data_IF_354122501186
#
_entry.id   IF_354122501186
#
_cell.length_a   1.000
_cell.length_b   1.000
_cell.length_c   1.000
_cell.angle_alpha   90.00
_cell.angle_beta   90.00
_cell.angle_gamma   90.00
#
_symmetry.space_group_name_H-M   'P 1'
#
loop_
_entity.id
_entity.type
_entity.pdbx_description
1 polymer ?
#
# COMPACT_ATOMS: atom_id res chain seq x y z
N UNK A 1 12.97 4.04 5.32
CA UNK A 1 13.97 4.14 6.65
C UNK A 1 13.50 3.60 7.50
N UNK A 2 14.02 2.40 8.57
CA UNK A 2 13.44 2.25 9.72
C UNK A 2 15.07 2.33 10.54
N UNK A 3 15.30 2.89 11.64
CA UNK A 3 16.40 3.33 12.49
C UNK A 3 15.79 3.15 14.07
N UNK A 4 16.43 1.54 14.36
CA UNK A 4 16.51 1.57 15.74
C UNK A 4 17.31 2.44 16.72
N UNK A 5 17.30 2.21 17.91
CA UNK A 5 17.71 2.72 18.71
C UNK A 5 19.61 2.60 18.83
N UNK A 6 19.95 4.10 18.92
CA UNK A 6 21.79 4.02 18.85
C UNK A 6 22.63 4.20 19.93
N UNK A 7 23.31 3.74 19.82
CA UNK A 7 24.31 3.31 21.64
C UNK A 7 24.52 4.91 21.66
N UNK A 8 24.43 6.27 21.11
CA UNK A 8 24.65 7.80 21.84
C UNK A 8 23.90 8.38 21.12
N UNK A 9 23.42 9.74 21.37
CA UNK A 9 21.95 10.32 20.50
C UNK A 9 22.51 10.89 19.77
N UNK A 10 24.01 11.38 19.91
CA UNK A 10 24.79 12.10 19.00
C UNK A 10 24.80 11.43 17.50
N UNK A 11 24.52 10.22 17.44
CA UNK A 11 24.46 8.86 16.26
C UNK A 11 23.47 9.16 15.48
N UNK A 12 21.91 9.57 16.04
CA UNK A 12 21.19 9.98 15.34
C UNK A 12 20.97 11.31 14.39
N UNK A 13 22.13 12.02 14.47
CA UNK A 13 22.89 12.99 13.73
C UNK A 13 22.82 12.80 11.88
N UNK A 14 23.37 11.58 12.50
CA UNK A 14 23.19 11.02 10.91
C UNK A 14 22.33 10.91 10.06
N UNK A 15 21.28 10.74 10.70
CA UNK A 15 20.34 10.56 9.99
C UNK A 15 19.72 11.57 8.69
N UNK A 16 19.40 11.46 7.83
CA UNK A 16 18.91 11.89 6.54
C UNK A 16 17.96 13.04 7.00
N UNK A 17 18.18 14.81 7.28
CA UNK A 17 17.98 15.44 7.68
C UNK A 17 18.66 16.62 8.85
N UNK A 18 19.87 15.70 9.40
CA UNK A 18 20.35 16.07 10.66
C UNK A 18 20.08 16.72 11.80
N UNK A 19 18.32 16.53 11.61
CA UNK A 19 17.47 17.91 12.78
C UNK A 19 17.36 17.07 13.99
N UNK A 20 17.33 15.20 14.08
CA UNK A 20 17.62 14.85 15.36
C UNK A 20 18.50 14.74 16.24
N UNK A 21 18.16 14.49 17.69
CA UNK A 21 19.18 14.65 18.69
C UNK A 21 18.27 14.00 19.86
N UNK A 22 19.21 13.85 21.21
CA UNK A 22 18.47 12.82 22.03
C UNK A 22 19.90 12.04 22.81
N UNK A 23 19.47 11.35 23.28
CA UNK A 23 20.38 10.72 24.38
C UNK A 23 19.73 8.95 24.15
N UNK A 24 21.36 8.67 23.28
CA UNK A 24 21.02 6.49 23.23
C UNK A 24 20.87 6.03 24.31
N UNK A 25 20.83 4.38 23.98
CA UNK A 25 20.95 3.41 24.81
C UNK A 25 21.94 3.28 25.83
N UNK A 26 23.08 4.26 26.17
CA UNK A 26 24.49 3.95 27.02
C UNK A 26 24.44 5.10 27.62
N UNK A 27 23.50 6.30 27.67
CA UNK A 27 23.57 7.73 28.08
C UNK A 27 22.03 7.64 28.93
N UNK A 28 20.78 7.11 28.76
CA UNK A 28 19.68 6.88 29.39
C UNK A 28 19.48 5.49 29.79
N UNK A 29 19.78 4.32 30.75
CA UNK A 29 19.26 3.35 31.09
C UNK A 29 18.77 3.40 31.90
N UNK A 30 16.92 2.32 32.68
CA UNK A 30 16.29 2.34 32.85
C UNK A 30 15.25 1.89 32.78
N UNK A 31 14.76 1.52 31.87
CA UNK A 31 13.17 1.15 31.40
C UNK A 31 12.98 -0.31 30.67
N UNK A 32 12.30 -0.98 31.43
CA UNK A 32 11.57 -2.35 31.22
C UNK A 32 10.45 -2.88 30.85
N UNK A 33 9.49 -1.83 31.43
CA UNK A 33 7.91 -2.00 31.42
C UNK A 33 7.19 -0.86 31.66
N UNK A 34 6.34 -0.86 30.63
CA UNK A 34 5.05 0.27 30.50
C UNK A 34 5.80 1.55 29.98
N UNK A 35 7.34 1.62 29.07
CA UNK A 35 7.84 2.49 29.40
C UNK A 35 7.90 3.16 27.91
N UNK A 36 6.71 3.20 27.37
CA UNK A 36 6.09 4.25 26.21
C UNK A 36 4.27 4.64 26.51
N UNK A 37 3.95 5.39 26.22
CA UNK A 37 2.88 5.64 25.35
C UNK A 37 3.01 5.95 24.13
N UNK A 38 1.64 5.50 23.80
CA UNK A 38 1.25 6.17 21.72
C UNK A 38 0.96 7.43 21.96
N UNK A 39 2.06 8.66 21.47
CA UNK A 39 1.46 9.52 21.41
C UNK A 39 0.43 9.87 20.06
N UNK A 40 0.56 9.69 18.87
CA UNK A 40 -0.01 10.05 17.97
C UNK A 40 -0.46 8.16 17.08
N UNK A 41 -1.77 8.15 17.06
CA UNK A 41 -1.97 6.92 16.51
C UNK A 41 -1.29 6.60 14.93
N UNK A 42 -1.19 5.60 14.69
CA UNK A 42 -0.38 5.37 13.24
C UNK A 42 -0.69 3.47 13.13
N UNK A 43 -1.33 3.10 12.41
CA UNK A 43 -1.77 1.84 11.42
C UNK A 43 -0.56 0.60 12.58
N UNK A 44 0.54 1.09 12.63
CA UNK A 44 1.64 0.60 13.20
C UNK A 44 1.48 -0.33 14.76
N UNK A 45 0.76 0.59 15.33
CA UNK A 45 -0.15 0.30 16.74
C UNK A 45 -0.96 -0.27 16.61
N UNK A 46 -1.65 -1.06 15.73
CA UNK A 46 -3.49 -1.33 15.52
C UNK A 46 -3.06 -2.74 16.13
N UNK A 47 -1.83 -3.30 16.79
CA UNK A 47 -1.68 -4.88 17.79
C UNK A 47 -1.43 -4.27 19.09
N UNK A 48 -1.66 -3.18 19.17
CA UNK A 48 -1.72 -2.57 20.90
C UNK A 48 -3.14 -2.10 21.45
N UNK A 49 -3.69 -2.89 22.40
CA UNK A 49 -5.06 -2.46 23.22
C UNK A 49 -4.89 -1.14 24.27
N UNK A 50 -3.87 -0.77 24.36
CA UNK A 50 -3.58 0.32 25.46
C UNK A 50 -2.41 1.63 24.74
N UNK A 51 -3.05 2.48 24.69
CA UNK A 51 -2.25 3.75 24.20
C UNK A 51 -1.46 4.60 25.63
N UNK A 52 -1.58 3.83 26.52
CA UNK A 52 -1.38 4.06 27.92
C UNK A 52 0.19 3.27 28.34
N UNK A 53 -0.20 2.05 27.92
CA UNK A 53 1.01 1.03 28.33
C UNK A 53 1.63 0.34 27.41
N UNK A 54 2.48 0.73 26.60
CA UNK A 54 3.19 0.41 25.92
C UNK A 54 4.50 -0.53 25.81
N UNK A 55 4.55 -1.50 26.57
CA UNK A 55 5.39 -2.45 27.40
C UNK A 55 6.28 -2.62 26.23
N UNK A 56 7.59 -1.49 25.95
CA UNK A 56 8.59 -1.84 24.99
C UNK A 56 10.16 -1.57 25.98
N UNK A 57 10.86 -1.96 25.37
CA UNK A 57 12.49 -1.85 25.69
C UNK A 57 13.32 -0.41 25.53
N UNK A 58 12.80 0.71 26.00
CA UNK A 58 13.21 1.94 25.60
C UNK A 58 14.31 2.50 26.69
N UNK A 59 15.35 2.75 26.29
CA UNK A 59 16.18 3.01 26.67
C UNK A 59 16.96 4.10 25.56
N UNK A 60 16.69 5.60 25.88
CA UNK A 60 16.78 6.76 25.21
C UNK A 60 15.70 7.59 24.85
N UNK A 61 15.77 8.48 24.50
CA UNK A 61 14.24 9.82 24.10
C UNK A 61 15.12 10.56 23.15
N UNK A 62 14.24 11.26 22.10
CA UNK A 62 14.65 12.60 21.49
C UNK A 62 14.62 13.72 22.26
N UNK A 63 15.10 14.75 21.98
CA UNK A 63 15.48 16.42 22.74
C UNK A 63 15.44 17.06 21.96
N UNK A 64 15.44 16.73 20.61
CA UNK A 64 15.15 17.26 19.12
C UNK A 64 15.08 16.77 18.04
N UNK A 65 13.72 16.83 17.35
CA UNK A 65 12.86 16.56 16.45
C UNK A 65 12.62 17.97 15.43
N UNK A 66 12.81 17.06 13.58
CA UNK A 66 12.26 18.24 12.44
C UNK A 66 10.76 18.78 13.02
N UNK A 67 10.60 19.59 12.42
CA UNK A 67 9.48 20.36 13.00
C UNK A 67 7.90 19.91 12.12
N UNK A 68 8.18 19.21 11.47
CA UNK A 68 7.37 18.19 10.85
C UNK A 68 7.47 16.76 11.29
N UNK A 69 8.07 16.48 11.99
CA UNK A 69 7.94 15.08 12.64
C UNK A 69 6.54 14.81 13.21
N UNK A 70 6.23 13.49 13.32
CA UNK A 70 5.59 13.07 14.22
C UNK A 70 5.68 12.53 15.23
N UNK A 71 5.73 12.72 16.26
CA UNK A 71 5.70 11.84 17.75
C UNK A 71 5.04 10.21 17.55
N UNK A 72 4.81 8.94 17.07
CA UNK A 72 4.29 8.11 17.33
C UNK A 72 4.64 7.34 18.89
N UNK A 73 5.49 7.37 19.46
CA UNK A 73 5.73 6.81 20.96
C UNK A 73 6.26 8.14 21.55
N UNK A 74 5.84 8.67 23.07
CA UNK A 74 6.08 9.13 24.35
C UNK A 74 6.42 8.45 25.11
N UNK A 75 7.77 8.89 25.68
CA UNK A 75 8.97 7.88 26.64
C UNK A 75 7.76 8.31 28.08
N UNK A 76 7.15 7.39 29.08
CA UNK A 76 6.59 7.40 29.72
C UNK A 76 7.33 8.02 31.21
N UNK A 77 8.33 7.65 31.26
CA UNK A 77 9.57 8.60 32.61
C UNK A 77 9.66 9.95 32.61
N UNK A 78 9.28 10.59 31.39
CA UNK A 78 9.77 11.66 31.33
C UNK A 78 8.82 12.61 30.15
N UNK A 79 8.25 12.13 29.45
CA UNK A 79 7.01 12.72 28.22
C UNK A 79 8.29 13.32 27.09
N UNK A 80 9.39 12.39 26.48
CA UNK A 80 10.12 12.88 25.85
C UNK A 80 9.93 11.77 24.27
N UNK A 81 9.80 12.57 23.34
CA UNK A 81 9.99 11.29 22.14
C UNK A 81 10.64 10.05 22.28
N UNK A 82 9.74 8.90 22.00
CA UNK A 82 10.85 7.61 22.11
C UNK A 82 10.64 7.10 19.99
N UNK A 83 9.76 7.59 19.50
CA UNK A 83 9.50 6.74 18.31
C UNK A 83 8.89 8.34 17.67
N UNK A 84 9.46 8.32 16.39
CA UNK A 84 9.17 9.55 15.27
C UNK A 84 8.99 9.11 13.64
N UNK A 85 8.14 9.48 13.39
CA UNK A 85 8.03 9.41 11.91
C UNK A 85 8.03 10.60 11.24
N UNK A 86 9.07 10.80 9.72
CA UNK A 86 9.24 12.19 9.46
C UNK A 86 9.60 11.83 7.74
N UNK A 87 9.06 12.75 7.14
CA UNK A 87 9.43 12.94 5.36
C UNK A 87 10.60 13.34 5.03
N UNK A 88 11.76 12.47 4.28
CA UNK A 88 12.72 12.95 4.00
C UNK A 88 12.92 12.40 2.42
N UNK A 89 13.23 13.49 1.21
CA UNK A 89 12.91 13.44 -0.36
C UNK A 89 11.38 12.56 -0.88
N UNK A 90 11.29 11.47 -1.10
CA UNK A 90 10.21 10.56 -1.38
C UNK A 90 10.01 9.57 -0.32
N UNK A 91 10.24 10.01 0.49
CA UNK A 91 9.99 8.65 1.56
C UNK A 91 10.25 9.01 2.70
N UNK A 92 10.16 8.03 3.58
CA UNK A 92 9.54 8.41 4.90
C UNK A 92 11.12 7.66 5.96
N UNK A 93 11.31 8.25 7.51
CA UNK A 93 12.05 8.17 8.19
C UNK A 93 11.32 7.65 9.42
N UNK A 94 11.44 6.50 9.75
CA UNK A 94 11.11 6.00 11.22
C UNK A 94 12.43 5.76 12.32
N UNK A 95 12.52 6.74 12.55
CA UNK A 95 13.67 6.37 13.89
C UNK A 95 12.58 6.16 15.33
N UNK A 96 13.45 5.47 15.84
CA UNK A 96 12.97 5.00 17.66
C UNK A 96 14.14 4.10 18.33
N UNK A 97 13.82 4.53 19.63
CA UNK A 97 14.23 3.95 20.96
C UNK A 97 13.93 2.48 21.12
N UNK A 98 13.13 1.81 20.48
CA UNK A 98 12.97 0.83 21.17
C UNK A 98 14.06 -0.25 20.59
N UNK A 99 15.11 -1.24 21.60
CA UNK A 99 15.88 -1.59 21.45
C UNK A 99 15.81 -3.27 21.44
N UNK A 100 14.78 -3.88 20.30
CA UNK A 100 14.48 -4.98 19.73
C UNK A 100 15.63 -5.62 19.15
N UNK A 101 16.51 -4.96 18.42
CA UNK A 101 17.42 -5.18 17.28
C UNK A 101 18.89 -5.97 18.36
N UNK A 102 19.10 -5.53 19.43
CA UNK A 102 20.33 -5.86 19.74
C UNK A 102 20.05 -6.57 20.99
N UNK A 103 18.99 -7.13 21.63
CA UNK A 103 19.23 -7.55 22.84
C UNK A 103 18.98 -9.81 22.76
N UNK A 104 18.65 -10.23 21.67
CA UNK A 104 18.28 -11.35 21.74
C UNK A 104 19.82 -12.19 22.00
N UNK A 105 21.29 -12.03 22.37
CA UNK A 105 21.46 -12.51 22.43
C UNK A 105 23.04 -12.13 23.72
N UNK A 106 22.97 -10.83 24.27
CA UNK A 106 23.94 -10.60 24.96
C UNK A 106 23.86 -10.65 26.59
N UNK A 107 22.77 -11.03 26.78
CA UNK A 107 22.29 -11.00 28.13
C UNK A 107 21.19 -11.78 28.73
N UNK A 108 21.14 -12.97 29.31
CA UNK A 108 19.92 -13.59 29.51
C UNK A 108 19.02 -13.73 30.61
N UNK A 109 18.30 -11.79 30.15
CA UNK A 109 16.97 -11.61 30.74
C UNK A 109 15.95 -12.17 29.68
N UNK A 110 14.91 -12.90 30.49
CA UNK A 110 13.91 -13.64 29.22
C UNK A 110 12.56 -12.63 29.48
N UNK A 111 12.86 -11.10 28.96
CA UNK A 111 11.24 -10.14 29.25
C UNK A 111 11.81 -9.72 27.38
N UNK A 112 11.56 -10.62 26.66
CA UNK A 112 10.47 -10.08 24.69
C UNK A 112 9.69 -9.15 25.65
N UNK A 113 9.65 -8.01 25.39
CA UNK A 113 8.42 -6.84 25.59
C UNK A 113 7.70 -7.63 24.26
N UNK A 114 6.07 -7.75 24.89
CA UNK A 114 5.02 -8.31 24.21
C UNK A 114 4.51 -7.81 23.05
N UNK A 115 4.38 -6.87 23.58
CA UNK A 115 4.71 -5.17 22.71
C UNK A 115 5.48 -5.46 20.83
N UNK A 116 6.55 -5.50 21.17
CA UNK A 116 7.69 -5.27 20.39
C UNK A 116 7.51 -5.75 18.89
N UNK A 117 7.40 -7.13 18.83
CA UNK A 117 7.33 -8.03 18.64
C UNK A 117 6.37 -7.66 17.09
N UNK A 118 5.01 -7.33 17.71
CA UNK A 118 3.86 -7.03 17.11
C UNK A 118 3.92 -5.52 16.48
N UNK A 119 4.85 -4.44 17.04
CA UNK A 119 4.96 -2.99 16.40
C UNK A 119 6.13 -3.40 15.13
N UNK A 120 6.67 -4.30 15.01
CA UNK A 120 7.60 -4.45 14.37
C UNK A 120 7.35 -4.75 13.22
N UNK A 121 6.72 -6.06 13.56
CA UNK A 121 5.96 -7.14 12.40
C UNK A 121 5.11 -5.92 11.53
N UNK A 122 3.96 -5.07 11.89
CA UNK A 122 2.99 -3.94 11.52
C UNK A 122 4.21 -2.95 10.86
N UNK A 123 5.14 -2.76 11.74
CA UNK A 123 6.13 -1.26 11.28
C UNK A 123 6.40 -2.07 10.05
N UNK A 124 7.47 -3.27 9.77
CA UNK A 124 7.45 -4.10 8.27
C UNK A 124 6.39 -4.01 7.13
N UNK A 125 5.26 -4.42 7.96
CA UNK A 125 3.93 -4.55 6.69
C UNK A 125 3.82 -3.10 6.24
N UNK A 126 3.97 -2.05 6.93
CA UNK A 126 3.99 -0.57 6.75
C UNK A 126 4.68 -0.08 5.55
N UNK A 127 5.94 -0.24 5.99
CA UNK A 127 6.75 -0.11 5.72
C UNK A 127 7.40 -0.76 4.20
N UNK A 128 6.63 -1.80 3.60
CA UNK A 128 6.54 -2.65 2.20
C UNK A 128 5.55 -2.48 1.78
N UNK A 129 4.26 -1.86 1.99
CA UNK A 129 2.89 -1.68 1.80
C UNK A 129 3.42 -0.32 0.88
N UNK A 130 3.06 -1.01 -0.90
CA UNK A 130 2.64 0.23 -1.84
C UNK A 130 1.94 0.91 -1.52
N UNK A 131 0.82 0.85 -0.81
CA UNK A 131 -0.52 1.44 -0.79
C UNK A 131 -0.62 2.22 0.82
N UNK A 132 -1.57 2.95 1.05
CA UNK A 132 -1.44 3.41 2.39
C UNK A 132 -2.14 2.30 3.26
N UNK A 133 -1.87 2.14 4.62
CA UNK A 133 -2.70 1.13 5.12
C UNK A 133 -3.90 1.87 6.04
N UNK A 134 -4.68 1.99 5.55
CA UNK A 134 -6.12 1.96 6.02
C UNK A 134 -6.77 1.55 7.33
N UNK A 135 -6.91 2.69 8.38
CA UNK A 135 -7.54 1.46 9.53
C UNK A 135 -9.03 1.35 9.60
N UNK A 136 -9.25 0.05 9.71
CA UNK A 136 -10.94 -0.38 10.43
C UNK A 136 -10.69 -0.42 12.15
N UNK A 137 -11.90 0.16 12.98
CA UNK A 137 -12.61 -0.83 13.87
C UNK A 137 -12.68 -2.06 14.17
N UNK A 138 -12.32 -2.72 15.35
CA UNK A 138 -11.95 -3.67 15.65
C UNK A 138 -13.67 -3.92 16.01
N UNK A 139 -14.12 -5.12 15.18
CA UNK A 139 -15.73 -5.77 15.35
C UNK A 139 -15.80 -6.90 15.53
N UNK A 140 -16.46 -7.52 16.27
CA UNK A 140 -15.89 -9.33 16.25
C UNK A 140 -17.54 -9.42 15.71
N UNK A 141 -18.53 -8.51 15.59
CA UNK A 141 -20.11 -8.76 15.42
C UNK A 141 -19.99 -8.28 13.80
N UNK A 142 -19.64 -7.50 13.08
CA UNK A 142 -20.01 -6.40 11.92
C UNK A 142 -18.67 -7.37 10.55
N UNK A 143 -18.95 -7.99 9.90
CA UNK A 143 -17.81 -7.96 8.74
C UNK A 143 -17.21 -7.06 8.18
N UNK A 144 -15.88 -6.59 8.48
CA UNK A 144 -15.37 -6.06 7.34
C UNK A 144 -14.90 -6.45 6.13
N UNK A 145 -15.27 -5.30 5.04
CA UNK A 145 -15.13 -5.37 3.46
C UNK A 145 -14.18 -5.24 3.38
N UNK A 146 -13.01 -5.96 2.99
CA UNK A 146 -11.70 -5.55 2.11
C UNK A 146 -11.43 -5.85 0.77
N UNK A 147 -11.47 -4.71 -0.01
CA UNK A 147 -11.39 -4.31 -1.18
C UNK A 147 -10.37 -4.27 -1.57
N UNK A 148 -10.10 -4.51 -3.04
CA UNK A 148 -8.72 -4.33 -3.80
C UNK A 148 -9.64 -4.45 -5.27
N UNK A 149 -9.25 -2.75 -6.08
CA UNK A 149 -9.61 -2.34 -6.87
C UNK A 149 -9.26 -2.89 -8.46
N UNK A 150 -9.46 -3.88 -9.36
CA UNK A 150 -9.09 -4.56 -10.29
C UNK A 150 -9.56 -3.62 -11.49
N UNK A 151 -8.34 -3.07 -12.59
CA UNK A 151 -8.86 -2.35 -13.82
C UNK A 151 -9.07 -3.46 -14.85
N UNK A 152 -9.27 -3.52 -15.73
CA UNK A 152 -9.31 -4.42 -16.60
C UNK A 152 -8.28 -4.00 -17.82
N UNK A 153 -6.65 -4.49 -18.12
CA UNK A 153 -5.67 -3.82 -18.64
C UNK A 153 -6.46 -3.79 -20.48
N UNK A 154 -7.34 -4.62 -20.66
CA UNK A 154 -7.73 -4.25 -22.26
C UNK A 154 -8.08 -2.65 -22.43
N UNK A 155 -7.61 -2.62 -23.14
CA UNK A 155 -7.84 -0.42 -23.64
C UNK A 155 -9.00 -1.13 -25.08
N UNK A 156 -8.48 -1.94 -25.53
CA UNK A 156 -10.00 -1.63 -26.72
C UNK A 156 -11.39 -2.41 -26.47
N UNK A 157 -12.58 -1.26 -26.00
CA UNK A 157 -14.05 -1.98 -26.12
C UNK A 157 -14.67 -1.01 -26.89
N UNK A 158 -14.74 -1.91 -28.49
CA UNK A 158 -15.34 -1.03 -29.06
C UNK A 158 -16.70 -2.17 -28.65
N UNK A 159 -18.25 -1.42 -29.09
CA UNK A 159 -19.29 -2.63 -28.76
C UNK A 159 -19.03 -2.73 -30.73
N UNK A 160 -18.46 -3.77 -31.32
CA UNK A 160 -18.16 -4.98 -32.08
C UNK A 160 -19.73 -5.74 -32.65
N UNK A 161 -20.03 -5.29 -33.52
CA UNK A 161 -20.98 -6.38 -34.07
C UNK A 161 -20.99 -7.65 -33.31
N UNK A 162 -21.48 -8.75 -33.40
CA UNK A 162 -21.37 -10.31 -32.99
C UNK A 162 -22.18 -11.22 -34.08
N UNK A 163 -21.93 -11.76 -34.03
CA UNK A 163 -22.55 -13.04 -35.19
C UNK A 163 -21.78 -14.43 -35.16
N UNK A 164 -22.82 -15.25 -35.00
CA UNK A 164 -22.52 -17.03 -34.84
C UNK A 164 -21.65 -16.69 -35.84
N UNK A 165 -21.19 -18.09 -36.06
CA UNK A 165 -20.45 -19.48 -36.77
C UNK A 165 -21.77 -19.70 -38.25
N UNK A 166 -21.75 -19.67 -39.52
CA UNK A 166 -22.29 -20.04 -40.20
C UNK A 166 -23.49 -18.72 -40.65
N UNK A 167 -23.46 -17.74 -40.07
CA UNK A 167 -24.48 -16.41 -40.31
C UNK A 167 -23.51 -15.59 -41.46
N UNK A 168 -24.24 -14.50 -41.84
CA UNK A 168 -23.94 -14.02 -43.07
C UNK A 168 -23.33 -12.15 -41.75
N UNK A 169 -22.25 -12.05 -41.98
CA UNK A 169 -21.88 -10.84 -41.34
C UNK A 169 -22.11 -9.77 -41.63
N UNK A 170 -22.47 -8.60 -41.62
CA UNK A 170 -23.26 -7.30 -42.12
C UNK A 170 -23.19 -6.47 -41.53
N UNK A 171 -22.01 -5.46 -41.77
CA UNK A 171 -21.41 -4.13 -40.83
C UNK A 171 -21.46 -3.13 -41.94
N UNK A 172 -21.64 -2.10 -41.54
CA UNK A 172 -21.91 -0.67 -41.97
C UNK A 172 -20.21 -0.05 -41.54
N UNK A 173 -19.34 -0.09 -42.40
CA UNK A 173 -18.05 0.36 -42.12
C UNK A 173 -17.83 1.88 -43.05
N UNK A 174 -17.64 2.73 -41.71
CA UNK A 174 -17.22 4.31 -42.30
C UNK A 174 -15.79 4.27 -42.96
N UNK A 175 -16.01 4.54 -44.27
CA UNK A 175 -14.98 4.70 -45.29
C UNK A 175 -14.58 5.74 -45.45
N UNK A 176 -13.52 6.32 -45.12
CA UNK A 176 -12.27 7.54 -45.43
C UNK A 176 -11.71 7.60 -46.74
N UNK A 177 -11.84 8.58 -47.69
CA UNK A 177 -11.10 8.99 -48.52
C UNK A 177 -10.09 10.62 -48.20
N UNK A 178 -9.21 10.69 -47.74
CA UNK A 178 -8.41 11.75 -47.70
C UNK A 178 -7.70 12.20 -48.72
N UNK A 179 -7.53 11.50 -49.83
CA UNK A 179 -7.22 11.54 -51.14
C UNK A 179 -7.54 13.05 -52.24
N UNK A 180 -6.83 12.72 -53.03
CA UNK A 180 -7.34 14.07 -53.81
C UNK A 180 -8.12 13.13 -55.02
N UNK A 181 -7.90 11.94 -54.72
CA UNK A 181 -8.59 11.04 -56.31
C UNK A 181 -9.85 10.42 -55.58
N UNK A 182 -10.75 10.53 -56.58
CA UNK A 182 -11.71 9.68 -56.19
C UNK A 182 -11.88 8.09 -56.53
N UNK A 183 -12.03 7.41 -55.19
CA UNK A 183 -12.38 5.98 -55.75
C UNK A 183 -13.45 5.20 -56.16
N UNK A 184 -13.24 4.13 -56.75
CA UNK A 184 -13.83 3.46 -57.97
C UNK A 184 -14.36 1.85 -57.17
N UNK A 185 -13.45 1.72 -56.54
CA UNK A 185 -13.82 0.50 -55.53
C UNK A 185 -12.98 0.54 -54.29
N UNK A 186 -14.20 -0.40 -53.49
CA UNK A 186 -13.37 -0.43 -52.13
C UNK A 186 -12.99 -2.07 -51.91
N UNK A 187 -11.88 -2.25 -51.11
CA UNK A 187 -11.73 -3.92 -50.87
C UNK A 187 -11.61 -3.81 -49.20
N UNK A 188 -12.25 -5.04 -48.89
CA UNK A 188 -12.20 -4.78 -47.62
C UNK A 188 -10.80 -6.17 -47.15
N UNK A 189 -10.02 -6.27 -46.63
CA UNK A 189 -9.48 -6.95 -46.02
C UNK A 189 -9.78 -7.51 -44.60
N UNK A 190 -10.32 -8.75 -44.66
CA UNK A 190 -10.53 -9.45 -43.52
C UNK A 190 -9.68 -10.29 -42.58
N UNK A 191 -9.00 -9.92 -41.76
CA UNK A 191 -8.03 -11.04 -40.93
C UNK A 191 -8.39 -11.52 -39.53
N UNK A 192 -8.50 -12.81 -39.73
CA UNK A 192 -8.84 -13.63 -38.81
C UNK A 192 -8.07 -13.53 -37.69
N UNK A 193 -8.45 -14.42 -36.16
CA UNK A 193 -7.79 -14.56 -34.86
C UNK A 193 -6.44 -15.03 -34.97
N UNK A 194 -6.70 -15.72 -36.09
CA UNK A 194 -4.86 -16.58 -36.75
C UNK A 194 -3.94 -15.93 -37.67
N UNK A 195 -4.56 -14.37 -38.17
CA UNK A 195 -3.73 -13.62 -38.70
C UNK A 195 -3.99 -14.14 -40.23
N UNK A 196 -5.05 -15.14 -40.76
CA UNK A 196 -5.30 -15.38 -41.98
C UNK A 196 -6.14 -14.27 -42.75
N UNK A 197 -5.84 -14.05 -44.01
CA UNK A 197 -6.44 -12.61 -44.57
C UNK A 197 -7.50 -13.56 -45.36
N UNK A 198 -8.24 -12.84 -45.82
CA UNK A 198 -9.55 -13.07 -47.00
C UNK A 198 -10.20 -11.20 -47.38
N UNK A 199 -10.32 -11.53 -48.40
CA UNK A 199 -10.47 -10.28 -49.17
C UNK A 199 -12.30 -10.32 -49.93
N UNK A 200 -13.29 -9.01 -49.79
CA UNK A 200 -14.28 -8.80 -50.39
C UNK A 200 -14.21 -7.56 -50.61
N UNK A 201 -14.62 -7.30 -51.86
CA UNK A 201 -14.71 -5.94 -53.07
C UNK A 201 -15.97 -5.71 -53.37
N UNK A 202 -16.43 -4.75 -52.53
CA UNK A 202 -17.43 -3.69 -52.69
C UNK A 202 -17.23 -2.42 -53.87
N UNK A 203 -18.13 -2.50 -55.00
CA UNK A 203 -18.70 -1.62 -55.91
C UNK A 203 -18.91 -0.39 -55.32
N UNK A 204 -18.13 0.56 -54.82
CA UNK A 204 -18.27 1.88 -53.88
C UNK A 204 -17.66 3.01 -54.58
N UNK A 205 -18.05 4.47 -55.30
CA UNK A 205 -17.63 5.41 -55.41
C UNK A 205 -17.32 6.71 -54.00
N UNK A 206 -15.99 6.51 -53.62
CA UNK A 206 -16.07 7.35 -52.51
C UNK A 206 -15.60 8.96 -53.19
N UNK A 207 -15.95 9.89 -53.28
CA UNK A 207 -15.61 10.92 -53.54
C UNK A 207 -13.99 11.52 -52.47
N UNK A 208 -13.21 11.97 -53.40
CA UNK A 208 -12.23 13.22 -52.80
C UNK A 208 -12.42 13.18 -51.53
N UNK A 209 -11.85 13.67 -50.34
CA UNK A 209 -11.96 14.21 -49.38
C UNK A 209 -13.44 13.85 -48.64
N UNK A 210 -13.90 12.52 -48.80
CA UNK A 210 -14.91 12.65 -48.30
C UNK A 210 -15.06 11.06 -47.39
N UNK A 211 -16.31 11.17 -46.17
CA UNK A 211 -16.34 9.51 -45.89
C UNK A 211 -17.81 9.47 -46.47
N UNK A 212 -18.18 8.04 -46.20
CA UNK A 212 -19.72 7.32 -46.51
C UNK A 212 -19.51 6.32 -45.75
N UNK A 213 -20.95 5.56 -45.91
CA UNK A 213 -20.89 4.33 -45.11
C UNK A 213 -21.07 3.42 -46.29
N UNK A 214 -19.62 1.89 -46.46
CA UNK A 214 -20.33 0.76 -47.47
C UNK A 214 -20.11 -0.07 -46.57
N UNK A 215 -21.26 -0.91 -46.74
CA UNK A 215 -21.87 -2.71 -46.37
C UNK A 215 -21.06 -3.25 -46.55
N UNK A 216 -20.18 -4.01 -45.37
CA UNK A 216 -19.46 -5.43 -45.65
C UNK A 216 -20.63 -6.28 -45.70
N UNK A 217 -20.48 -7.58 -46.78
CA UNK A 217 -20.91 -8.81 -46.80
C UNK A 217 -20.31 -10.03 -46.61
N UNK A 218 -19.91 -10.27 -45.47
CA UNK A 218 -18.95 -11.45 -45.58
C UNK A 218 -19.60 -13.33 -45.20
N UNK A 219 -19.66 -13.98 -46.00
CA UNK A 219 -20.28 -14.98 -45.75
C UNK A 219 -19.10 -16.16 -45.30
N UNK A 220 -20.18 -16.70 -44.09
CA UNK A 220 -19.10 -17.44 -43.33
C UNK A 220 -19.80 -18.81 -43.52
N UNK A 221 -19.25 -20.04 -42.70
CA UNK A 221 -19.06 -21.19 -42.79
C UNK A 221 -19.18 -22.11 -41.23
N UNK A 222 -18.66 -23.07 -41.62
CA UNK A 222 -18.59 -24.08 -39.74
C UNK A 222 -17.33 -24.21 -39.72
N UNK A 223 -16.67 -23.79 -41.06
CA UNK A 223 -15.23 -23.75 -40.28
C UNK A 223 -14.83 -22.59 -40.55
N UNK A 224 -15.20 -21.78 -40.41
CA UNK A 224 -14.34 -20.04 -39.83
C UNK A 224 -14.01 -19.96 -38.95
N UNK A 225 -12.98 -19.89 -38.87
CA UNK A 225 -12.64 -19.21 -37.02
C UNK A 225 -13.25 -18.33 -36.20
N UNK A 226 -13.70 -19.06 -35.03
CA UNK A 226 -14.54 -18.03 -33.75
C UNK A 226 -13.00 -17.32 -33.42
N UNK A 227 -13.31 -15.93 -33.13
CA UNK A 227 -12.58 -15.01 -32.36
C UNK A 227 -13.37 -13.77 -33.18
N UNK A 228 -11.52 -13.00 -32.82
CA UNK A 228 -12.18 -11.42 -33.11
C UNK A 228 -11.36 -11.45 -34.42
N UNK A 229 -12.68 -10.20 -35.84
CA UNK A 229 -11.74 -10.32 -36.72
C UNK A 229 -11.49 -9.03 -36.87
N UNK A 230 -10.43 -8.61 -37.72
CA UNK A 230 -10.31 -7.49 -37.97
C UNK A 230 -10.48 -7.04 -39.76
N UNK A 231 -11.35 -5.51 -39.22
CA UNK A 231 -11.37 -5.19 -41.52
C UNK A 231 -10.86 -3.91 -41.32
N UNK A 232 -10.01 -4.34 -42.79
CA UNK A 232 -9.19 -3.21 -43.18
C UNK A 232 -10.04 -2.67 -44.27
N UNK A 233 -9.61 -1.74 -44.85
CA UNK A 233 -10.20 -1.22 -46.17
C UNK A 233 -9.30 -0.51 -46.95
N UNK A 234 -9.04 -0.62 -48.03
CA UNK A 234 -8.20 -0.43 -49.56
C UNK A 234 -8.72 0.59 -50.32
N UNK A 235 -8.83 1.70 -50.91
CA UNK A 235 -9.38 2.53 -51.54
C UNK A 235 -8.66 2.01 -52.91
N UNK A 236 -9.51 1.78 -54.26
CA UNK A 236 -9.01 1.99 -55.35
C UNK A 236 -9.39 2.84 -56.50
N UNK A 237 -8.58 3.43 -56.83
CA UNK A 237 -9.06 4.41 -58.07
C UNK A 237 -8.99 3.49 -59.66
N UNK A 238 -9.39 2.77 -60.20
CA UNK A 238 -9.18 1.25 -60.97
C UNK A 238 -8.77 0.79 -60.97
N UNK A 239 -7.32 0.71 -61.38
CA UNK A 239 -6.27 -0.82 -60.57
C UNK A 239 -5.45 -0.62 -59.50
N UNK A 240 -5.54 0.76 -59.74
CA UNK A 240 -4.71 1.39 -58.68
C UNK A 240 -4.79 1.55 -56.93
N UNK A 241 -4.31 1.50 -56.04
CA UNK A 241 -4.40 1.53 -54.73
C UNK A 241 -3.87 3.27 -54.17
N UNK A 242 -4.77 3.68 -53.87
CA UNK A 242 -4.56 5.12 -53.17
C UNK A 242 -4.66 5.49 -51.95
N UNK A 243 -5.37 4.85 -50.82
CA UNK A 243 -5.45 4.93 -49.70
C UNK A 243 -5.61 3.59 -49.04
N UNK A 244 -5.37 2.79 -47.51
CA UNK A 244 -5.82 1.98 -46.90
C UNK A 244 -6.45 2.65 -45.74
N UNK A 245 -6.71 2.14 -44.71
CA UNK A 245 -6.98 2.35 -43.50
C UNK A 245 -7.77 1.45 -42.48
N UNK A 246 -8.01 1.13 -41.27
CA UNK A 246 -8.73 0.68 -40.24
C UNK A 246 -10.22 0.92 -40.19
N UNK A 247 -11.06 -0.02 -40.78
CA UNK A 247 -12.61 0.13 -40.75
C UNK A 247 -13.05 -0.49 -39.37
N UNK A 248 -13.14 -1.29 -38.97
CA UNK A 248 -13.80 -1.75 -37.94
C UNK A 248 -13.14 -3.31 -37.58
N UNK A 249 -13.62 -4.05 -36.71
CA UNK A 249 -13.86 -5.02 -36.14
C UNK A 249 -15.18 -5.65 -35.99
N UNK A 250 -15.22 -7.30 -35.91
CA UNK A 250 -16.42 -7.79 -35.36
C UNK A 250 -16.03 -9.38 -34.75
N UNK A 251 -16.91 -9.71 -33.99
CA UNK A 251 -16.56 -11.39 -33.71
C UNK A 251 -17.63 -12.23 -33.84
N UNK A 252 -16.83 -13.55 -34.28
CA UNK A 252 -17.61 -15.06 -34.85
C UNK A 252 -17.78 -15.60 -34.11
N UNK A 253 -18.74 -16.11 -34.15
CA UNK A 253 -18.59 -17.59 -32.75
C UNK A 253 -18.14 -17.22 -31.52
N UNK A 254 -17.97 -15.52 -30.73
CA UNK A 254 -16.79 -15.44 -30.01
C UNK A 254 -17.65 -14.35 -28.76
N UNK A 255 -18.37 -14.45 -27.72
CA UNK A 255 -18.58 -13.66 -27.13
C UNK A 255 -17.64 -12.78 -26.11
N UNK A 256 -17.74 -11.55 -26.86
CA UNK A 256 -16.58 -10.45 -26.29
C UNK A 256 -16.52 -10.20 -24.81
N UNK A 257 -17.91 -10.94 -23.88
CA UNK A 257 -18.05 -10.82 -22.43
C UNK A 257 -17.10 -11.75 -21.89
N UNK A 258 -16.45 -12.53 -22.68
CA UNK A 258 -15.40 -13.94 -22.05
C UNK A 258 -13.72 -13.48 -21.92
N UNK A 259 -13.57 -12.34 -22.46
CA UNK A 259 -12.23 -11.40 -22.22
C UNK A 259 -12.77 -10.20 -21.34
N UNK A 260 -13.39 -10.19 -20.83
CA UNK A 260 -14.03 -9.62 -19.67
C UNK A 260 -14.80 -10.85 -18.08
N UNK A 261 -14.39 -11.72 -18.62
CA UNK A 261 -14.26 -12.69 -17.39
C UNK A 261 -13.68 -13.01 -17.01
N UNK A 262 -13.29 -13.21 -15.55
CA UNK A 262 -12.50 -12.90 -14.66
C UNK A 262 -12.10 -14.23 -13.37
N UNK A 263 -11.20 -14.49 -12.77
CA UNK A 263 -11.15 -15.29 -11.44
C UNK A 263 -10.36 -14.94 -10.94
N UNK A 264 -11.11 -14.66 -9.48
CA UNK A 264 -10.07 -13.47 -8.14
C UNK A 264 -9.83 -14.88 -7.20
N UNK A 265 -8.18 -15.14 -6.82
CA UNK A 265 -8.20 -15.72 -6.21
C UNK A 265 -7.72 -14.85 -4.41
N UNK A 266 -8.31 -14.72 -3.53
CA UNK A 266 -8.01 -13.70 -2.44
C UNK A 266 -7.89 -14.99 -0.77
N UNK A 267 -6.96 -14.10 -0.64
CA UNK A 267 -6.30 -15.60 0.46
C UNK A 267 -6.29 -13.80 1.64
N UNK A 268 -7.12 -14.20 2.84
CA UNK A 268 -6.53 -13.20 3.96
C UNK A 268 -6.19 -14.10 5.30
N UNK A 269 -4.81 -13.70 5.40
CA UNK A 269 -3.63 -13.61 6.58
C UNK A 269 -4.16 -12.95 7.85
N UNK A 270 -4.45 -13.40 8.64
CA UNK A 270 -4.53 -12.77 10.19
C UNK A 270 -3.06 -12.43 10.60
N UNK A 271 -3.02 -11.07 11.71
CA UNK A 271 -1.65 -10.36 12.23
C UNK A 271 -0.98 -11.55 12.40
N UNK A 272 -1.59 -12.93 13.10
CA UNK A 272 -0.63 -13.95 13.59
C UNK A 272 0.21 -14.49 12.76
N UNK A 273 -0.38 -14.47 11.50
CA UNK A 273 0.71 -15.28 10.26
C UNK A 273 -0.49 -16.41 9.28
N UNK A 274 -1.63 -16.72 10.28
CA UNK A 274 -2.62 -17.68 9.66
C UNK A 274 -3.45 -17.44 8.46
N UNK A 275 -3.64 -18.42 7.67
CA UNK A 275 -4.39 -18.24 6.32
C UNK A 275 -5.63 -18.50 7.18
N UNK A 276 -6.79 -17.40 7.43
CA UNK A 276 -8.08 -17.50 7.86
C UNK A 276 -9.22 -17.53 6.95
N UNK A 277 -9.09 -17.06 5.75
CA UNK A 277 -10.03 -17.41 4.66
C UNK A 277 -9.32 -17.28 3.73
N UNK A 278 -9.95 -18.28 2.86
CA UNK A 278 -9.45 -18.47 0.87
C UNK A 278 -10.97 -18.35 0.23
N UNK A 279 -11.40 -17.53 -0.64
CA UNK A 279 -12.19 -17.23 -1.39
C UNK A 279 -11.63 -17.26 -3.06
N UNK A 280 -12.85 -17.76 -3.99
CA UNK A 280 -12.65 -17.98 -5.18
C UNK A 280 -13.72 -17.10 -6.10
N UNK A 281 -13.80 -15.96 -6.80
CA UNK A 281 -15.04 -15.56 -7.10
C UNK A 281 -14.78 -14.89 -8.29
N UNK A 282 -15.61 -15.70 -9.08
CA UNK A 282 -16.17 -15.23 -10.66
C UNK A 282 -16.68 -14.17 -10.89
N UNK A 283 -16.16 -13.15 -12.09
CA UNK A 283 -16.63 -12.05 -11.90
C UNK A 283 -16.76 -11.09 -13.53
N UNK A 284 -17.45 -10.69 -14.26
CA UNK A 284 -17.13 -9.56 -15.30
C UNK A 284 -16.71 -8.56 -15.12
N UNK A 285 -15.71 -8.30 -15.72
CA UNK A 285 -14.98 -6.68 -15.85
C UNK A 285 -15.08 -6.12 -17.15
N UNK A 286 -15.68 -4.91 -17.88
CA UNK A 286 -15.55 -4.80 -18.67
C UNK A 286 -14.03 -4.07 -19.00
N UNK A 287 -13.64 -3.90 -20.64
CA UNK A 287 -12.57 -3.60 -20.63
C UNK A 287 -12.15 -1.77 -19.94
N UNK A 288 -11.65 -1.43 -20.00
CA UNK A 288 -10.98 -0.34 -19.17
C UNK A 288 -11.77 0.08 -17.79
N UNK A 289 -12.77 -0.70 -17.13
CA UNK A 289 -13.42 -0.48 -16.21
C UNK A 289 -12.79 -1.41 -14.75
N UNK A 290 -12.89 -0.18 -13.97
CA UNK A 290 -12.70 -0.83 -12.71
C UNK A 290 -13.64 -1.18 -11.59
N UNK A 291 -13.33 -2.62 -11.04
CA UNK A 291 -14.14 -3.43 -10.75
C UNK A 291 -13.63 -3.87 -9.05
N UNK A 292 -14.19 -3.64 -8.23
CA UNK A 292 -14.03 -3.70 -6.53
C UNK A 292 -14.30 -5.06 -6.16
N UNK A 293 -13.15 -5.90 -6.06
CA UNK A 293 -13.09 -7.37 -5.96
C UNK A 293 -12.71 -7.64 -3.85
N UNK A 294 -12.92 -8.41 -3.38
CA UNK A 294 -12.86 -8.15 -2.05
C UNK A 294 -13.33 -9.01 -1.16
N UNK A 295 -12.88 -9.27 0.09
CA UNK A 295 -13.29 -10.31 0.93
C UNK A 295 -14.21 -10.20 2.38
N UNK A 296 -14.93 -10.30 2.63
CA UNK A 296 -15.87 -9.86 3.92
C UNK A 296 -15.50 -11.03 4.66
N UNK A 297 -14.57 -10.25 5.70
CA UNK A 297 -14.21 -10.77 7.26
C UNK A 297 -14.60 -10.13 8.31
N UNK A 298 -14.56 -11.44 9.47
CA UNK A 298 -14.93 -10.47 10.83
C UNK A 298 -13.78 -10.63 11.93
N UNK A 299 -13.28 -9.82 11.65
CA UNK A 299 -12.12 -9.86 12.90
C UNK A 299 -11.74 -10.36 14.19
N UNK A 300 -11.48 -11.03 14.56
CA UNK A 300 -11.31 -12.17 15.32
C UNK A 300 -10.13 -11.19 16.51
N UNK A 301 -8.91 -10.54 16.16
CA UNK A 301 -7.97 -10.29 16.68
C UNK A 301 -7.73 -8.39 16.29
N UNK A 302 -6.86 -8.16 16.50
CA UNK A 302 -6.40 -6.31 16.26
C UNK A 302 -4.97 -6.61 15.58
N UNK A 303 -4.78 -6.00 14.93
CA UNK A 303 -3.20 -5.64 13.99
C UNK A 303 -3.67 -5.84 12.73
N UNK A 304 -2.28 -6.21 12.24
CA UNK A 304 -1.92 -5.62 10.75
C UNK A 304 -2.51 -6.89 10.03
N UNK A 305 -3.87 -7.16 9.02
CA UNK A 305 -4.00 -8.26 8.48
C UNK A 305 -3.78 -7.59 7.00
N UNK A 306 -3.90 -9.09 6.03
CA UNK A 306 -2.79 -9.02 5.08
C UNK A 306 -3.89 -9.66 3.89
N UNK A 307 -4.27 -9.06 2.43
CA UNK A 307 -4.89 -9.62 1.70
C UNK A 307 -3.64 -9.88 0.57
N UNK A 308 -3.57 -11.29 0.41
CA UNK A 308 -3.01 -11.81 -0.61
C UNK A 308 -4.06 -11.94 -2.10
N UNK A 309 -4.03 -11.51 -2.88
CA UNK A 309 -4.95 -11.63 -4.33
C UNK A 309 -3.98 -11.73 -5.74
N UNK A 310 -4.40 -12.85 -6.37
CA UNK A 310 -4.33 -13.22 -7.61
C UNK A 310 -5.61 -13.18 -8.68
N UNK A 311 -5.65 -12.37 -9.83
CA UNK A 311 -6.76 -12.13 -11.15
C UNK A 311 -5.90 -12.87 -11.85
N UNK A 312 -6.98 -13.81 -12.50
CA UNK A 312 -6.74 -14.27 -13.77
C UNK A 312 -8.09 -14.73 -14.59
N UNK A 313 -7.90 -14.52 -15.99
CA UNK A 313 -8.68 -15.20 -17.14
C UNK A 313 -9.44 -16.39 -16.56
N UNK A 314 -10.25 -16.69 -17.25
CA UNK A 314 -11.48 -17.94 -17.09
C UNK A 314 -10.28 -19.32 -17.38
N UNK A 315 -9.02 -19.01 -17.96
CA UNK A 315 -8.13 -19.98 -18.55
C UNK A 315 -6.62 -19.62 -17.54
N UNK A 316 -7.10 -19.23 -16.77
CA UNK A 316 -5.98 -19.21 -15.52
C UNK A 316 -4.50 -18.62 -16.09
N UNK A 317 -4.83 -17.81 -17.08
CA UNK A 317 -3.36 -16.56 -17.03
C UNK A 317 -3.69 -15.37 -16.14
N UNK A 318 -2.89 -15.29 -15.55
CA UNK A 318 -2.68 -14.22 -14.33
C UNK A 318 -2.71 -12.89 -14.92
N UNK A 319 -3.49 -11.77 -14.51
CA UNK A 319 -3.14 -10.84 -15.07
C UNK A 319 -3.45 -9.48 -13.80
N UNK A 320 -3.12 -9.90 -12.76
CA UNK A 320 -2.87 -8.82 -11.69
C UNK A 320 -2.70 -9.78 -10.53
N UNK A 321 -1.68 -9.55 -9.96
CA UNK A 321 -1.15 -10.12 -8.43
C UNK A 321 -0.76 -9.10 -7.49
N UNK A 322 -1.36 -9.02 -5.88
CA UNK A 322 -0.33 -8.39 -5.14
C UNK A 322 -0.36 -8.73 -3.87
N UNK A 323 0.18 -7.91 -2.80
CA UNK A 323 -0.55 -7.83 -1.36
C UNK A 323 -1.06 -6.69 -1.10
N UNK A 324 -1.78 -6.47 0.17
CA UNK A 324 -2.43 -5.77 0.44
C UNK A 324 -2.40 -5.65 2.41
N UNK A 325 -1.98 -4.55 2.79
CA UNK A 325 -2.41 -4.64 4.12
C UNK A 325 -3.27 -3.40 4.98
N UNK A 326 -4.20 -3.98 5.54
CA UNK A 326 -5.07 -3.37 6.32
C UNK A 326 -4.76 -3.32 7.91
N UNK A 327 -4.93 -2.26 8.35
CA UNK A 327 -4.83 -2.58 10.10
C UNK A 327 -6.29 -2.23 10.85
N UNK A 328 -6.88 -3.34 11.68
CA UNK A 328 -7.79 -3.14 12.60
C UNK A 328 -7.21 -3.12 13.82
N UNK A 329 -8.04 -1.87 14.20
CA UNK A 329 -7.70 -1.21 15.51
C UNK A 329 -8.87 -1.11 16.74
N UNK A 330 -8.88 -1.07 17.73
CA UNK A 330 -9.13 -0.60 18.76
C UNK A 330 -9.51 1.28 18.59
N UNK A 331 -8.31 1.72 17.76
CA UNK A 331 -8.05 3.27 18.28
C UNK A 331 -8.93 4.10 16.40
N UNK A 332 -9.84 3.15 15.66
CA UNK A 332 -10.28 3.91 14.50
C UNK A 332 -11.39 4.60 14.99
N UNK A 333 -11.87 4.44 16.25
CA UNK A 333 -12.78 5.75 16.68
C UNK A 333 -12.51 6.57 16.96
N UNK A 334 -11.11 6.93 17.80
CA UNK A 334 -10.16 8.32 17.81
C UNK A 334 -9.42 8.78 17.57
N UNK A 335 -9.48 8.85 16.74
CA UNK A 335 -8.04 9.39 15.22
C UNK A 335 -6.75 10.98 15.76
N UNK A 336 -7.50 11.57 17.09
CA UNK A 336 -6.73 12.36 17.64
C UNK A 336 -5.53 11.55 18.48
N UNK A 337 -5.42 10.04 18.58
CA UNK A 337 -4.45 9.52 19.77
C UNK A 337 -5.16 9.49 21.10
N UNK A 338 -4.66 9.02 22.21
CA UNK A 338 -4.56 9.11 23.17
C UNK A 338 -3.78 10.47 23.58
N UNK A 339 -4.61 11.60 23.99
CA UNK A 339 -3.56 12.96 24.75
C UNK A 339 -3.38 12.64 26.18
N UNK A 340 -1.73 12.47 26.26
CA UNK A 340 -1.35 12.80 27.83
C UNK A 340 -1.91 13.42 28.52
N UNK A 341 -2.60 13.31 29.48
CA UNK A 341 -2.98 13.81 30.80
C UNK A 341 -1.89 13.20 31.90
N UNK A 342 -0.83 13.41 31.99
CA UNK A 342 0.05 13.96 33.36
C UNK A 342 0.54 15.64 33.34
N UNK A 343 0.46 15.72 34.79
CA UNK A 343 0.86 17.13 35.45
C UNK A 343 1.71 18.48 33.98
N UNK A 344 1.47 19.39 34.54
CA UNK A 344 2.02 20.45 33.43
C UNK A 344 3.40 20.79 33.94
N UNK A 345 4.17 19.41 34.54
CA UNK A 345 5.63 19.68 35.03
C UNK A 345 5.84 17.92 35.49
N UNK A 346 7.45 18.02 34.58
CA UNK A 346 7.97 16.63 34.56
C UNK A 346 9.37 16.61 34.45
N UNK A 347 10.06 15.92 34.81
CA UNK A 347 11.72 15.57 35.12
C UNK A 347 12.30 14.47 34.64
N UNK A 348 13.55 14.45 34.41
CA UNK A 348 14.27 13.37 33.79
C UNK A 348 15.66 13.49 34.73
N UNK A 349 16.39 12.58 34.81
CA UNK A 349 17.62 12.42 35.86
C UNK A 349 18.43 11.08 34.49
N UNK A 350 19.42 12.49 34.08
CA UNK A 350 20.51 11.18 33.41
C UNK A 350 22.06 11.05 33.87
N UNK A 351 22.85 10.38 33.56
CA UNK A 351 24.31 10.65 34.09
C UNK A 351 25.27 10.09 33.00
N UNK A 352 26.11 10.58 33.53
CA UNK A 352 27.75 10.30 32.18
C UNK A 352 27.60 8.93 32.77
N UNK A 353 27.55 8.54 33.16
CA UNK A 353 27.87 6.75 33.25
C UNK A 353 27.14 5.88 33.89
N UNK A 354 27.33 4.49 34.02
CA UNK A 354 26.44 3.66 34.45
C UNK A 354 27.24 3.55 36.09
N UNK A 355 28.52 3.34 35.55
CA UNK A 355 30.02 2.56 36.77
C UNK A 355 30.70 3.46 37.17
N UNK A 356 30.31 4.39 38.15
CA UNK A 356 31.24 5.20 38.99
C UNK A 356 32.31 3.97 39.97
N UNK A 357 33.62 4.34 39.65
CA UNK A 357 34.47 3.90 40.55
C UNK A 357 34.52 4.58 41.90
N UNK A 358 34.80 4.06 43.11
CA UNK A 358 34.81 4.69 44.35
C UNK A 358 35.75 6.07 44.29
N UNK A 359 35.22 7.00 44.63
CA UNK A 359 36.39 8.73 44.72
C UNK A 359 36.24 8.95 43.06
N UNK A 360 35.35 8.37 42.05
CA UNK A 360 35.29 9.09 40.81
C UNK A 360 33.96 9.98 40.86
N UNK A 361 34.57 11.16 40.71
CA UNK A 361 33.26 12.06 40.53
C UNK A 361 31.92 11.75 39.41
N UNK A 362 30.47 11.31 39.53
CA UNK A 362 29.95 11.43 38.16
C UNK A 362 28.96 12.29 38.31
N UNK A 363 28.71 12.43 37.17
CA UNK A 363 27.80 13.87 36.41
C UNK A 363 26.58 13.56 36.14
N UNK A 364 25.30 14.51 36.94
CA UNK A 364 24.29 13.79 36.75
C UNK A 364 23.39 15.48 36.26
N UNK A 365 22.20 14.53 35.06
CA UNK A 365 21.65 15.89 35.00
C UNK A 365 20.31 15.77 34.88
N UNK A 366 19.63 16.83 35.47
CA UNK A 366 18.45 17.10 35.61
C UNK A 366 17.44 17.51 33.87
N UNK A 367 16.82 16.73 33.77
CA UNK A 367 16.14 17.68 33.07
C UNK A 367 15.16 18.00 33.26
N UNK A 368 14.33 19.49 32.97
CA UNK A 368 12.83 19.57 33.97
C UNK A 368 12.04 20.42 33.28
N UNK A 369 10.90 20.32 32.45
CA UNK A 369 10.35 20.64 31.89
C UNK A 369 8.64 21.20 32.17
N UNK A 370 8.96 22.23 31.68
CA UNK A 370 6.78 23.01 31.99
C UNK A 370 6.41 22.76 31.01
N UNK A 371 5.76 21.67 30.56
CA UNK A 371 4.44 22.08 29.76
C UNK A 371 3.42 22.52 29.58
N UNK A 372 3.35 23.30 30.73
CA UNK A 372 2.01 24.33 31.03
C UNK A 372 2.13 25.73 30.36
N UNK A 373 0.96 26.31 29.99
CA UNK A 373 0.92 27.91 29.74
C UNK A 373 2.01 28.93 30.85
N UNK A 374 1.46 28.30 32.32
CA UNK A 374 2.46 29.71 33.30
C UNK A 374 3.38 28.92 33.40
N UNK A 375 4.76 30.07 33.90
CA UNK A 375 5.70 29.82 33.94
C UNK A 375 5.15 29.01 35.76
N UNK A 376 6.81 28.31 36.07
CA UNK A 376 6.80 27.68 36.93
C UNK A 376 7.76 27.65 37.94
N UNK A 377 8.32 27.84 39.61
CA UNK A 377 9.51 28.40 40.29
C UNK A 377 9.49 26.52 40.52
N UNK A 378 10.65 26.09 40.09
CA UNK A 378 11.74 25.04 40.49
C UNK A 378 12.41 24.88 41.46
N UNK A 379 12.30 24.07 42.83
CA UNK A 379 13.32 24.22 43.70
C UNK A 379 13.85 22.83 44.32
N UNK A 380 15.41 22.69 43.72
CA UNK A 380 16.20 21.22 43.59
C UNK A 380 16.72 21.17 45.03
N UNK A 381 15.95 19.99 46.05
CA UNK A 381 17.29 19.89 46.88
C UNK A 381 17.96 18.27 47.02
N UNK A 382 19.06 18.44 46.73
CA UNK A 382 20.05 17.09 45.89
C UNK A 382 20.49 16.82 47.36
N UNK A 383 19.85 15.79 48.19
CA UNK A 383 21.33 15.10 49.58
C UNK A 383 21.88 14.02 49.13
N UNK A 384 23.02 14.29 48.88
CA UNK A 384 24.11 12.93 48.74
C UNK A 384 23.56 12.37 50.03
N UNK A 385 23.31 11.13 50.22
CA UNK A 385 23.59 9.90 50.92
C UNK A 385 24.72 9.15 50.65
N UNK A 386 25.81 9.66 51.46
CA UNK A 386 26.68 8.34 51.45
C UNK A 386 26.64 7.44 52.24
N UNK A 387 25.60 6.04 51.56
CA UNK A 387 26.04 5.08 51.98
C UNK A 387 27.20 4.43 51.96
N UNK A 388 28.50 4.35 53.28
CA UNK A 388 29.04 3.49 53.21
C UNK A 388 28.61 2.43 53.87
N UNK A 389 28.20 1.02 52.91
CA UNK A 389 28.01 -0.10 53.94
C UNK A 389 29.28 -0.88 53.43
N UNK A 390 30.59 -1.09 54.15
CA UNK A 390 31.57 -1.95 54.41
C UNK A 390 31.01 -2.78 54.97
N UNK A 391 30.93 -4.00 54.00
CA UNK A 391 30.90 -5.54 54.51
C UNK A 391 31.62 -6.22 52.72
#
# INVERSE_FOLDING_TARGET
MIVFSQQRGADFSLLPGGDLKGYGWTEDQSCWAKSASVGTYHPIFSDIPSALEVDLLIDGFFTEIPVNATTLLVRNKNGMPAMVLYEYGAGHVVATHVFNDIFPRTRGFFSSSPHAPKILRSLFLWALSKKPVSTVPYNEDFPTLYKHNYTNPVIFSPKWSSFNVSETVDILVNVSNPTNYTASVVEFTLINPYYNISHDNVSATVASNSTIEVNLLHETNDESSPGIWMVLYTLYNDTSSIWYSYGEAFTLGFNISQVSSFKAYLNLTNPDGDLVDSQTLTFDALPSKTYEIGIAFKPNITGVWVLDYEVCTLDNVTVDHGVQAIAVSEYAYNPGGWVYQEDEMSFSLTSDSDYYYYGKNGTFTFHIWNRGDTPKDIFIRAQAISIIDLK
#
